data_IF_082815440414
#
_entry.id   IF_082815440414
#
_cell.length_a   1.000
_cell.length_b   1.000
_cell.length_c   1.000
_cell.angle_alpha   90.00
_cell.angle_beta   90.00
_cell.angle_gamma   90.00
#
_symmetry.space_group_name_H-M   'P 1'
#
loop_
_entity.id
_entity.type
_entity.pdbx_description
1 polymer ?
#
# COMPACT_ATOMS: atom_id res chain seq x y z
N UNK A 1 61.28 9.49 -31.34
CA UNK A 1 60.74 9.06 -32.27
C UNK A 1 58.82 8.45 -31.23
N UNK A 2 57.74 10.03 -32.02
CA UNK A 2 56.91 9.89 -31.08
C UNK A 2 56.05 9.25 -31.47
N UNK A 3 54.57 8.29 -30.45
CA UNK A 3 53.41 7.90 -30.95
C UNK A 3 52.54 8.89 -30.59
N UNK A 4 51.55 9.46 -31.24
CA UNK A 4 50.42 10.25 -31.17
C UNK A 4 49.27 10.28 -30.42
N UNK A 5 48.69 10.27 -29.31
CA UNK A 5 47.88 9.86 -28.39
C UNK A 5 46.57 10.97 -29.12
N UNK A 6 45.43 10.23 -29.49
CA UNK A 6 44.49 10.85 -29.86
C UNK A 6 43.47 11.34 -28.44
N UNK A 7 43.44 12.30 -28.17
CA UNK A 7 42.46 13.05 -27.28
C UNK A 7 41.35 13.24 -27.94
N UNK A 8 40.47 12.41 -27.79
CA UNK A 8 38.83 12.59 -28.07
C UNK A 8 38.35 13.46 -27.05
N UNK A 9 38.16 14.75 -27.49
CA UNK A 9 37.60 15.97 -26.60
C UNK A 9 35.97 15.24 -26.78
N UNK A 10 35.41 15.17 -25.37
CA UNK A 10 34.09 15.38 -24.77
C UNK A 10 33.61 17.14 -25.28
N UNK A 11 33.42 17.39 -26.09
CA UNK A 11 32.57 19.03 -26.50
C UNK A 11 31.68 18.60 -27.23
N UNK A 12 30.44 18.41 -27.09
CA UNK A 12 29.11 18.82 -27.51
C UNK A 12 27.95 18.00 -27.83
N UNK A 13 27.59 17.91 -25.95
CA UNK A 13 26.30 17.80 -25.69
C UNK A 13 26.00 18.88 -24.52
N UNK A 14 25.96 20.39 -25.12
CA UNK A 14 25.64 21.52 -24.34
C UNK A 14 24.80 22.42 -25.27
N UNK A 15 23.52 21.29 -26.07
CA UNK A 15 22.85 22.14 -27.53
C UNK A 15 21.32 22.04 -27.36
N UNK A 16 20.47 21.33 -26.10
CA UNK A 16 18.98 21.33 -26.49
C UNK A 16 18.17 22.32 -24.97
N UNK A 17 18.75 23.53 -24.93
CA UNK A 17 18.14 24.25 -23.91
C UNK A 17 16.78 24.94 -23.80
N UNK A 18 16.33 24.55 -25.80
CA UNK A 18 15.04 25.40 -26.52
C UNK A 18 14.19 24.18 -26.58
N UNK A 19 13.69 23.33 -25.95
CA UNK A 19 12.62 22.42 -26.07
C UNK A 19 11.74 22.24 -24.64
N UNK A 20 11.82 23.30 -23.75
CA UNK A 20 10.94 23.31 -22.85
C UNK A 20 10.30 24.44 -23.18
N UNK A 21 8.59 24.08 -23.18
CA UNK A 21 7.98 25.08 -23.45
C UNK A 21 7.48 25.88 -22.43
N UNK A 22 7.99 27.22 -22.26
CA UNK A 22 7.19 28.05 -21.14
C UNK A 22 5.93 28.00 -20.99
N UNK A 23 5.53 27.43 -19.84
CA UNK A 23 4.17 27.24 -18.69
C UNK A 23 3.76 28.67 -18.80
N UNK A 24 2.57 28.88 -19.24
CA UNK A 24 1.98 30.26 -19.27
C UNK A 24 0.47 29.68 -18.64
N UNK A 25 -0.30 30.21 -17.66
CA UNK A 25 -1.29 30.21 -16.68
C UNK A 25 -2.43 29.43 -17.40
N UNK A 26 -2.73 28.21 -16.68
CA UNK A 26 -3.85 27.09 -17.30
C UNK A 26 -5.38 27.96 -17.28
N UNK A 27 -5.96 27.53 -18.89
CA UNK A 27 -7.11 27.83 -19.48
C UNK A 27 -7.61 26.65 -19.37
N UNK A 28 -8.61 27.31 -19.75
CA UNK A 28 -10.38 26.29 -19.18
C UNK A 28 -10.00 25.28 -19.97
N UNK A 29 -10.80 24.42 -19.34
CA UNK A 29 -10.88 23.02 -20.41
C UNK A 29 -12.12 23.44 -21.36
N UNK A 30 -11.60 23.23 -22.58
CA UNK A 30 -12.29 22.88 -23.74
C UNK A 30 -12.12 24.22 -24.95
N UNK A 31 -10.13 24.88 -24.71
CA UNK A 31 -9.95 25.49 -25.59
C UNK A 31 -8.74 24.60 -27.22
N UNK A 32 -9.31 25.21 -27.93
CA UNK A 32 -8.82 24.01 -29.04
C UNK A 32 -6.91 24.10 -28.68
N UNK A 33 -6.42 25.02 -27.63
CA UNK A 33 -4.92 24.52 -27.60
C UNK A 33 -5.21 23.42 -26.37
N UNK A 34 -5.95 23.19 -25.64
CA UNK A 34 -5.93 22.21 -24.66
C UNK A 34 -6.02 20.93 -25.17
N UNK A 35 -6.54 20.94 -26.48
CA UNK A 35 -6.99 19.66 -27.35
C UNK A 35 -5.85 19.58 -28.64
N UNK A 36 -5.29 20.65 -28.72
CA UNK A 36 -3.63 20.37 -29.43
C UNK A 36 -2.71 19.85 -28.25
N UNK A 37 -2.50 19.84 -27.08
CA UNK A 37 -1.74 19.85 -25.94
C UNK A 37 -2.23 17.95 -25.55
N UNK A 38 -3.01 18.06 -25.65
CA UNK A 38 -3.30 16.44 -25.44
C UNK A 38 -2.89 15.26 -26.45
N UNK A 39 -3.37 16.00 -27.68
CA UNK A 39 -2.73 15.28 -29.00
C UNK A 39 -1.77 15.31 -28.98
N UNK A 40 -0.66 16.48 -28.87
CA UNK A 40 1.04 16.16 -28.53
C UNK A 40 1.11 15.34 -27.79
N UNK A 41 1.00 14.92 -26.31
CA UNK A 41 1.36 14.40 -25.35
C UNK A 41 0.67 12.92 -25.81
N UNK A 42 -0.02 12.84 -25.99
CA UNK A 42 -0.53 11.47 -26.83
C UNK A 42 0.29 10.52 -27.84
N UNK A 43 1.23 11.88 -28.48
CA UNK A 43 2.24 10.90 -29.76
C UNK A 43 3.35 11.04 -29.05
N UNK A 44 3.41 11.75 -28.19
CA UNK A 44 4.81 11.67 -26.92
C UNK A 44 5.15 10.50 -26.76
N UNK A 45 3.82 10.01 -25.73
CA UNK A 45 3.57 8.83 -24.86
C UNK A 45 4.01 7.34 -25.98
N UNK A 46 3.44 7.35 -27.24
CA UNK A 46 3.52 6.44 -28.04
C UNK A 46 4.84 6.18 -28.67
N UNK A 47 5.53 7.32 -28.83
CA UNK A 47 7.21 7.45 -28.89
C UNK A 47 7.82 6.77 -27.65
N UNK A 48 8.14 7.00 -26.52
CA UNK A 48 8.51 6.70 -25.17
C UNK A 48 8.01 5.57 -25.53
N UNK A 49 6.85 4.86 -25.44
CA UNK A 49 6.71 3.29 -25.05
C UNK A 49 7.63 2.71 -26.03
N UNK A 50 7.16 3.22 -27.32
CA UNK A 50 8.05 2.25 -28.51
C UNK A 50 10.08 2.77 -28.01
N UNK A 51 10.33 3.48 -27.19
CA UNK A 51 11.96 3.67 -26.98
C UNK A 51 11.72 2.77 -25.66
N UNK A 52 10.87 2.54 -24.74
CA UNK A 52 11.31 2.20 -23.47
C UNK A 52 11.83 0.90 -23.45
N UNK A 53 13.10 0.49 -23.21
CA UNK A 53 13.85 -0.68 -22.85
C UNK A 53 14.84 -0.73 -23.62
N UNK A 54 14.95 0.05 -24.76
CA UNK A 54 15.93 0.92 -25.24
C UNK A 54 17.87 0.40 -24.77
N UNK A 55 17.92 0.79 -23.94
CA UNK A 55 19.03 1.43 -22.71
C UNK A 55 19.20 0.01 -21.65
N UNK A 56 17.77 -1.25 -21.48
CA UNK A 56 18.00 -2.20 -20.95
C UNK A 56 19.53 -3.25 -20.93
N UNK A 57 19.35 -3.19 -21.93
CA UNK A 57 21.07 -4.14 -22.66
C UNK A 57 22.17 -3.94 -22.75
N UNK A 58 22.22 -2.40 -22.11
CA UNK A 58 23.45 -1.69 -22.40
C UNK A 58 24.33 -1.33 -21.05
N UNK A 59 25.22 -1.99 -20.59
CA UNK A 59 25.73 -1.52 -19.85
C UNK A 59 26.41 -0.14 -18.53
N UNK A 60 26.45 0.03 -19.64
CA UNK A 60 26.79 1.23 -19.55
C UNK A 60 25.61 2.55 -19.15
N UNK A 61 24.62 2.53 -19.75
CA UNK A 61 23.08 2.71 -19.49
C UNK A 61 22.84 2.61 -18.10
N UNK A 62 22.77 1.12 -18.04
CA UNK A 62 22.08 0.77 -16.64
C UNK A 62 23.15 1.31 -15.55
N UNK A 63 24.72 1.48 -15.76
CA UNK A 63 25.24 1.83 -14.53
C UNK A 63 25.11 3.40 -14.58
N UNK A 64 24.40 3.88 -15.53
CA UNK A 64 24.45 5.49 -15.32
C UNK A 64 22.61 5.57 -14.93
N UNK A 65 22.07 4.40 -14.79
CA UNK A 65 20.89 4.73 -14.34
C UNK A 65 19.57 5.39 -15.69
N UNK A 66 20.22 5.08 -16.60
CA UNK A 66 19.08 5.69 -17.87
C UNK A 66 18.10 4.57 -18.16
N UNK A 67 17.87 3.16 -17.58
CA UNK A 67 16.47 2.74 -17.62
C UNK A 67 15.69 2.89 -16.73
N UNK A 68 15.97 3.43 -15.49
CA UNK A 68 14.87 3.59 -14.49
C UNK A 68 14.72 5.42 -14.88
N UNK A 69 15.37 6.48 -14.81
CA UNK A 69 14.51 7.41 -15.67
C UNK A 69 14.31 7.47 -16.85
N UNK A 70 14.45 6.60 -17.98
CA UNK A 70 13.37 6.57 -19.00
C UNK A 70 11.89 5.99 -18.44
N UNK A 71 11.77 5.07 -17.57
CA UNK A 71 10.53 4.52 -17.30
C UNK A 71 9.70 5.49 -16.36
N UNK A 72 10.50 6.27 -15.82
CA UNK A 72 9.93 7.31 -15.02
C UNK A 72 8.73 8.24 -15.91
N UNK A 73 9.91 8.54 -17.05
CA UNK A 73 9.78 9.46 -18.21
C UNK A 73 8.31 9.19 -18.36
N UNK A 74 8.39 7.90 -18.90
CA UNK A 74 7.35 7.60 -20.02
C UNK A 74 5.77 7.47 -18.78
N UNK A 75 6.16 7.39 -17.36
CA UNK A 75 5.17 7.11 -16.67
C UNK A 75 4.19 8.66 -16.66
N UNK A 76 5.45 9.97 -16.60
CA UNK A 76 4.62 11.07 -16.46
C UNK A 76 4.37 11.37 -17.89
N UNK A 77 4.44 11.26 -18.79
CA UNK A 77 3.93 11.53 -20.06
C UNK A 77 2.90 10.84 -20.08
N UNK A 78 2.64 9.50 -19.73
CA UNK A 78 1.20 8.62 -19.68
C UNK A 78 0.00 9.31 -19.50
N UNK A 79 0.79 9.60 -18.20
CA UNK A 79 -0.69 10.55 -16.76
C UNK A 79 -0.74 12.05 -17.62
N UNK A 80 0.46 12.49 -18.06
CA UNK A 80 -0.09 14.06 -19.02
C UNK A 80 -1.15 14.01 -20.33
N UNK A 81 -1.05 12.66 -20.59
CA UNK A 81 -1.67 12.07 -22.10
C UNK A 81 -2.80 11.79 -21.58
N UNK A 82 -2.76 11.17 -20.55
CA UNK A 82 -4.37 11.15 -19.87
C UNK A 82 -5.57 12.05 -19.77
N UNK A 83 -5.01 13.37 -19.35
CA UNK A 83 -5.48 14.11 -18.66
C UNK A 83 -5.83 14.51 -17.64
N UNK A 84 -5.89 13.60 -16.74
CA UNK A 84 -6.02 13.72 -15.41
C UNK A 84 -5.99 14.68 -14.90
N UNK A 85 -7.47 15.15 -14.42
CA UNK A 85 -7.28 16.53 -12.85
C UNK A 85 -6.02 16.16 -12.18
N UNK A 86 -5.33 17.20 -12.23
CA UNK A 86 -4.13 17.22 -11.13
C UNK A 86 -3.20 16.26 -11.54
N UNK A 87 -2.76 15.85 -12.73
CA UNK A 87 -1.82 15.27 -12.95
C UNK A 87 -0.28 16.28 -12.96
N UNK A 88 -0.07 17.31 -12.99
CA UNK A 88 1.00 17.86 -12.52
C UNK A 88 1.26 18.19 -10.99
N UNK A 89 0.28 17.48 -9.95
CA UNK A 89 0.49 18.24 -8.74
C UNK A 89 1.55 16.91 -8.20
N UNK A 90 2.18 17.92 -6.62
CA UNK A 90 3.43 16.95 -6.89
C UNK A 90 2.70 15.20 -5.96
N UNK A 91 1.56 15.47 -5.35
CA UNK A 91 1.67 14.03 -5.31
C UNK A 91 1.10 13.46 -6.06
N UNK A 92 0.51 13.64 -7.63
CA UNK A 92 0.36 12.25 -8.38
C UNK A 92 2.10 12.50 -8.76
N UNK A 93 2.92 13.00 -9.30
CA UNK A 93 3.79 13.15 -9.73
C UNK A 93 5.16 11.93 -8.54
N UNK A 94 4.92 11.90 -7.42
CA UNK A 94 4.99 11.41 -6.24
C UNK A 94 4.59 9.47 -6.56
N UNK A 95 3.21 9.49 -6.69
CA UNK A 95 2.52 8.53 -7.05
C UNK A 95 3.01 7.95 -8.21
N UNK A 96 3.43 8.29 -9.35
CA UNK A 96 3.79 8.06 -10.66
C UNK A 96 4.96 7.78 -10.57
N UNK A 97 6.00 7.56 -9.87
CA UNK A 97 7.65 7.52 -9.30
C UNK A 97 7.36 5.73 -8.98
N UNK A 98 5.89 5.58 -8.05
CA UNK A 98 6.25 4.61 -7.52
C UNK A 98 6.57 4.71 -6.28
N UNK A 99 6.85 5.58 -5.86
CA UNK A 99 7.22 5.69 -4.75
C UNK A 99 6.38 5.40 -3.09
N UNK A 100 5.41 6.00 -3.60
CA UNK A 100 3.88 6.07 -2.62
C UNK A 100 3.22 5.10 -2.83
N UNK A 101 2.94 3.92 -2.28
CA UNK A 101 1.68 3.15 -2.34
C UNK A 101 0.49 3.28 -2.23
N UNK A 102 -0.06 3.49 -3.19
CA UNK A 102 -1.46 4.61 -2.88
C UNK A 102 -2.59 3.19 -2.17
N UNK A 103 -3.42 4.17 -1.64
CA UNK A 103 -4.60 3.87 -0.67
C UNK A 103 -4.42 2.32 -1.23
N UNK A 104 -4.84 1.97 -2.31
CA UNK A 104 -5.55 0.89 -3.06
C UNK A 104 -4.20 -0.53 -2.97
N UNK A 105 -3.45 -0.73 -2.29
CA UNK A 105 -2.07 -1.23 -1.97
C UNK A 105 -2.75 -1.61 -0.31
N UNK A 106 -3.04 -0.58 0.40
CA UNK A 106 -3.37 -0.80 2.20
C UNK A 106 -4.43 -1.55 2.00
N UNK A 107 -5.56 -1.42 1.28
CA UNK A 107 -6.88 -2.02 1.08
C UNK A 107 -6.48 -3.36 1.24
N UNK A 108 -6.01 -3.22 -0.03
CA UNK A 108 -5.87 -4.81 -0.84
C UNK A 108 -4.86 -5.54 0.26
N UNK A 109 -3.98 -5.23 1.05
CA UNK A 109 -3.25 -6.08 1.86
C UNK A 109 -3.97 -6.23 3.31
N UNK A 110 -4.61 -5.41 3.86
CA UNK A 110 -5.97 -5.49 4.89
C UNK A 110 -7.00 -6.66 4.31
N UNK A 111 -7.37 -6.55 3.18
CA UNK A 111 -8.06 -7.73 2.67
C UNK A 111 -7.80 -8.99 3.01
N UNK A 112 -6.03 -9.44 2.09
CA UNK A 112 -5.51 -10.26 2.24
C UNK A 112 -5.34 -10.71 3.62
N UNK A 113 -5.30 -10.20 4.66
CA UNK A 113 -4.74 -10.29 6.17
C UNK A 113 -6.06 -10.87 6.54
N UNK A 114 -6.82 -9.81 6.64
CA UNK A 114 -8.68 -10.36 6.95
C UNK A 114 -8.80 -11.67 7.01
N UNK A 115 -8.96 -11.77 5.22
CA UNK A 115 -9.49 -13.13 4.88
C UNK A 115 -8.40 -14.35 5.09
N UNK A 116 -7.06 -13.88 5.70
CA UNK A 116 -6.28 -14.84 6.19
C UNK A 116 -6.50 -15.36 7.64
N UNK A 117 -6.57 -14.26 8.33
CA UNK A 117 -6.69 -14.55 9.76
C UNK A 117 -8.16 -14.94 9.90
N UNK A 118 -9.36 -15.08 9.78
CA UNK A 118 -10.45 -15.42 9.58
C UNK A 118 -10.23 -17.09 8.45
N UNK A 119 -9.33 -17.37 7.95
CA UNK A 119 -8.97 -18.63 7.28
C UNK A 119 -8.09 -19.59 8.48
N UNK A 120 -7.26 -18.97 8.87
CA UNK A 120 -6.44 -19.96 9.62
C UNK A 120 -6.57 -19.98 11.49
N UNK A 121 -7.91 -18.74 11.54
CA UNK A 121 -7.78 -18.81 13.34
C UNK A 121 -9.16 -19.87 13.68
N UNK A 122 -9.83 -20.34 12.04
CA UNK A 122 -10.98 -20.17 12.21
C UNK A 122 -10.81 -22.16 11.93
N UNK A 123 -10.18 -22.37 10.98
CA UNK A 123 -9.42 -23.65 10.83
C UNK A 123 -8.81 -24.43 11.83
N UNK A 124 -8.03 -23.88 12.77
CA UNK A 124 -7.33 -23.79 13.86
C UNK A 124 -8.05 -24.26 14.79
N UNK A 125 -9.32 -23.25 14.76
CA UNK A 125 -10.11 -23.60 16.12
C UNK A 125 -11.34 -25.10 15.61
N UNK A 126 -11.80 -25.12 14.57
CA UNK A 126 -12.27 -26.69 13.81
C UNK A 126 -11.46 -27.72 14.18
N UNK A 127 -10.10 -27.43 14.17
CA UNK A 127 -9.15 -28.57 13.76
C UNK A 127 -9.06 -29.17 15.54
N UNK A 128 -9.07 -28.09 16.42
CA UNK A 128 -8.92 -27.96 17.73
C UNK A 128 -9.70 -29.27 18.40
N UNK A 129 -11.16 -28.54 18.30
CA UNK A 129 -12.30 -29.10 18.76
C UNK A 129 -12.25 -30.56 18.02
N UNK A 130 -11.99 -30.87 16.46
CA UNK A 130 -12.37 -32.13 15.96
C UNK A 130 -10.80 -33.04 16.58
N UNK A 131 -10.04 -32.75 16.93
CA UNK A 131 -8.92 -33.64 17.66
C UNK A 131 -9.31 -33.71 18.81
N UNK A 132 -10.35 -33.22 19.84
CA UNK A 132 -10.92 -33.43 21.01
C UNK A 132 -12.35 -34.55 20.67
N UNK A 133 -12.54 -35.30 19.44
CA UNK A 133 -13.08 -36.24 19.20
C UNK A 133 -14.89 -35.72 19.77
N UNK A 134 -15.22 -34.48 19.51
CA UNK A 134 -16.29 -33.86 19.74
C UNK A 134 -17.58 -34.30 18.63
N UNK A 135 -18.63 -34.36 19.23
CA UNK A 135 -19.85 -34.36 18.04
C UNK A 135 -19.95 -33.72 16.87
N UNK A 136 -20.01 -33.90 15.79
CA UNK A 136 -20.24 -33.29 14.21
C UNK A 136 -21.04 -31.72 14.45
N UNK A 137 -21.85 -31.95 15.47
CA UNK A 137 -22.86 -30.98 15.38
C UNK A 137 -21.72 -29.64 16.41
N UNK A 138 -21.39 -30.29 17.11
CA UNK A 138 -20.59 -29.33 18.36
C UNK A 138 -19.52 -28.67 17.61
N UNK A 139 -18.92 -29.12 16.78
CA UNK A 139 -17.35 -28.98 15.59
C UNK A 139 -18.33 -27.77 14.98
N UNK A 140 -19.44 -28.03 14.31
CA UNK A 140 -20.57 -26.83 13.09
C UNK A 140 -20.66 -25.54 14.28
N UNK A 141 -21.22 -25.82 15.21
CA UNK A 141 -21.96 -24.69 16.48
C UNK A 141 -20.34 -24.15 16.85
N UNK A 142 -19.57 -24.42 17.00
CA UNK A 142 -18.00 -23.98 17.51
C UNK A 142 -17.28 -22.79 16.43
N UNK A 143 -17.29 -23.82 15.28
CA UNK A 143 -16.76 -23.06 13.91
C UNK A 143 -17.66 -21.93 13.75
N UNK A 144 -19.14 -21.78 13.80
CA UNK A 144 -19.81 -20.99 13.44
C UNK A 144 -19.93 -19.40 14.54
N UNK A 145 -19.69 -20.00 15.98
CA UNK A 145 -19.29 -19.48 16.95
C UNK A 145 -17.69 -18.58 16.87
N UNK A 146 -16.48 -18.93 16.33
CA UNK A 146 -15.49 -18.69 15.39
C UNK A 146 -15.45 -17.72 14.97
N UNK A 147 -16.64 -17.88 13.96
CA UNK A 147 -17.20 -17.16 12.25
C UNK A 147 -17.33 -15.92 13.33
N UNK A 148 -18.08 -15.68 14.07
CA UNK A 148 -18.66 -14.50 14.46
C UNK A 148 -18.24 -13.92 14.85
N UNK A 149 -17.79 -14.39 16.79
CA UNK A 149 -16.81 -13.98 17.43
C UNK A 149 -15.55 -13.25 16.81
N UNK A 150 -14.71 -13.96 15.68
CA UNK A 150 -14.07 -13.33 15.31
C UNK A 150 -13.93 -12.19 14.35
N UNK A 151 -14.94 -12.35 13.07
CA UNK A 151 -15.26 -11.25 12.53
C UNK A 151 -16.06 -9.96 13.45
N UNK A 152 -16.50 -10.20 14.42
CA UNK A 152 -17.52 -8.78 14.96
C UNK A 152 -15.74 -8.46 15.55
N UNK A 153 -15.02 -9.23 16.03
CA UNK A 153 -13.75 -8.54 17.16
C UNK A 153 -13.15 -7.97 16.45
N UNK A 154 -12.50 -8.19 14.77
CA UNK A 154 -11.52 -7.33 14.24
C UNK A 154 -12.26 -6.52 13.32
N UNK A 155 -14.04 -6.28 13.37
CA UNK A 155 -14.31 -5.24 12.50
C UNK A 155 -14.56 -4.20 13.50
N UNK A 156 -14.80 -4.49 15.10
CA UNK A 156 -14.80 -3.72 15.82
C UNK A 156 -13.17 -3.12 16.19
N UNK A 157 -12.12 -3.75 16.20
CA UNK A 157 -10.64 -3.41 16.56
C UNK A 157 -10.70 -3.10 15.36
N UNK A 158 -10.74 -3.08 14.09
CA UNK A 158 -10.95 -1.91 12.73
C UNK A 158 -11.51 -0.56 13.08
N UNK A 159 -12.93 -0.67 13.32
CA UNK A 159 -13.54 0.83 14.04
C UNK A 159 -12.54 1.37 14.62
N UNK A 160 -12.55 0.64 15.69
CA UNK A 160 -11.76 1.55 16.59
C UNK A 160 -10.16 2.07 16.72
N UNK A 161 -9.55 1.45 16.24
CA UNK A 161 -8.27 1.63 15.23
C UNK A 161 -8.14 2.78 14.85
N UNK A 162 -9.16 3.01 13.77
CA UNK A 162 -9.23 4.21 12.44
C UNK A 162 -9.77 5.30 13.06
N UNK A 163 -10.73 5.11 14.21
CA UNK A 163 -11.12 6.49 14.82
C UNK A 163 -10.15 7.05 16.13
N UNK A 164 -9.45 6.56 16.66
CA UNK A 164 -8.74 6.51 17.75
C UNK A 164 -7.04 7.38 16.93
N UNK A 165 -6.76 6.54 15.58
CA UNK A 165 -5.67 7.16 14.91
C UNK A 165 -6.25 8.62 14.53
N UNK A 166 -7.75 8.48 13.82
CA UNK A 166 -8.64 10.12 13.28
C UNK A 166 -7.95 11.33 14.78
N UNK A 167 -8.54 10.34 15.85
CA UNK A 167 -8.51 11.79 17.52
C UNK A 167 -7.71 12.16 17.76
N UNK A 168 -6.63 11.02 17.50
CA UNK A 168 -4.87 11.32 17.94
C UNK A 168 -4.58 12.29 16.84
N UNK A 169 -4.60 12.42 15.25
CA UNK A 169 -4.17 13.20 13.95
C UNK A 169 -4.71 14.85 14.27
N UNK A 170 -5.91 14.69 14.33
CA UNK A 170 -6.93 15.86 14.84
C UNK A 170 -6.40 16.61 16.30
N UNK A 171 -6.05 16.05 17.03
CA UNK A 171 -5.43 16.73 18.19
C UNK A 171 -3.91 17.26 18.42
N UNK A 172 -3.18 16.56 17.31
CA UNK A 172 -1.81 17.04 16.60
C UNK A 172 -2.08 17.95 16.10
N UNK A 173 -2.90 18.49 14.83
CA UNK A 173 -3.40 19.32 14.26
C UNK A 173 -3.43 20.42 14.86
N UNK A 174 -4.71 20.46 15.73
CA UNK A 174 -5.10 21.14 16.40
C UNK A 174 -3.57 22.00 17.42
N UNK A 175 -3.07 21.36 17.89
CA UNK A 175 -1.89 22.01 18.90
C UNK A 175 -0.99 22.42 18.06
N UNK A 176 -0.90 21.92 16.88
CA UNK A 176 -0.42 22.64 15.70
C UNK A 176 -0.49 24.27 15.15
N UNK A 177 -2.10 23.90 15.41
CA UNK A 177 -2.86 25.10 14.58
C UNK A 177 -2.64 26.32 15.43
N UNK A 178 -2.86 26.00 17.06
CA UNK A 178 -2.19 26.80 18.03
C UNK A 178 -1.13 27.23 18.12
N UNK A 179 0.18 26.55 17.96
CA UNK A 179 1.38 26.95 18.33
C UNK A 179 1.52 27.70 16.91
N UNK A 180 1.26 27.51 15.74
CA UNK A 180 1.12 28.54 14.71
C UNK A 180 0.79 30.08 14.84
N UNK A 181 -0.60 29.92 15.48
CA UNK A 181 -1.30 31.23 16.12
C UNK A 181 -0.54 31.75 16.99
N UNK A 182 -0.05 31.32 17.54
CA UNK A 182 0.88 31.54 19.43
C UNK A 182 2.17 32.06 18.99
N UNK A 183 3.04 31.44 18.48
CA UNK A 183 4.23 31.18 18.61
C UNK A 183 5.52 31.03 16.82
N UNK A 184 4.46 32.23 15.85
CA UNK A 184 4.69 31.51 14.29
C UNK A 184 6.33 31.99 13.93
N UNK A 185 6.97 32.60 14.83
CA UNK A 185 8.42 32.60 14.73
C UNK A 185 9.22 31.49 14.85
N UNK A 186 8.77 30.64 15.91
CA UNK A 186 9.35 29.37 16.57
C UNK A 186 9.29 27.92 15.22
N UNK A 187 7.74 28.04 14.52
CA UNK A 187 7.03 27.07 13.96
C UNK A 187 8.05 27.22 12.37
N UNK A 188 8.17 28.26 12.55
CA UNK A 188 9.47 29.52 11.18
C UNK A 188 10.83 28.23 11.81
N UNK A 189 11.29 28.30 12.35
CA UNK A 189 12.34 28.13 13.01
C UNK A 189 12.43 26.46 12.93
N UNK A 190 11.74 25.92 13.34
CA UNK A 190 11.84 24.26 13.66
C UNK A 190 11.30 23.98 12.04
N UNK A 191 10.42 24.44 11.21
CA UNK A 191 10.33 23.94 9.83
C UNK A 191 12.03 24.32 8.89
N UNK A 192 12.35 25.35 9.08
CA UNK A 192 13.76 25.98 8.73
C UNK A 192 15.04 24.85 9.11
N UNK A 193 14.71 24.19 10.23
CA UNK A 193 15.73 22.81 10.53
C UNK A 193 14.94 21.26 10.38
N UNK A 194 13.73 21.97 10.13
CA UNK A 194 13.46 20.34 9.03
C UNK A 194 14.21 20.26 7.51
N UNK A 195 13.75 21.26 7.23
CA UNK A 195 14.00 21.75 5.69
C UNK A 195 15.81 20.81 5.82
N UNK A 196 16.60 21.93 6.28
CA UNK A 196 17.89 21.71 7.21
C UNK A 196 17.92 20.09 6.99
N UNK A 197 17.69 19.31 7.58
CA UNK A 197 17.72 17.89 8.10
C UNK A 197 17.73 17.41 6.39
N UNK A 198 16.91 17.97 5.87
CA UNK A 198 16.50 17.23 4.52
C UNK A 198 17.62 17.50 3.37
N UNK A 199 19.12 18.17 3.89
CA UNK A 199 19.68 18.52 3.05
C UNK A 199 20.23 20.14 2.38
N UNK A 200 19.39 20.76 2.72
CA UNK A 200 19.00 22.56 1.91
C UNK A 200 19.91 23.06 3.14
N UNK A 201 20.89 23.95 2.12
CA UNK A 201 21.65 25.51 3.16
C UNK A 201 20.91 25.74 4.01
N UNK A 202 20.76 26.25 4.76
CA UNK A 202 20.63 26.99 5.95
C UNK A 202 19.60 28.71 5.46
N UNK A 203 20.59 29.14 4.53
CA UNK A 203 19.96 29.91 4.35
C UNK A 203 18.61 30.09 3.69
N UNK A 204 18.71 29.41 2.59
CA UNK A 204 17.66 28.22 1.87
C UNK A 204 16.82 28.08 2.74
N UNK A 205 16.84 27.12 3.51
CA UNK A 205 16.03 26.47 4.39
C UNK A 205 15.35 27.63 4.96
N UNK A 206 15.66 27.99 5.49
CA UNK A 206 15.35 29.68 6.24
C UNK A 206 14.21 30.77 5.11
N UNK A 207 14.35 30.98 4.16
CA UNK A 207 13.84 31.20 3.46
C UNK A 207 12.49 30.71 2.98
N UNK A 208 13.14 29.38 2.50
CA UNK A 208 11.72 28.51 2.12
C UNK A 208 10.70 28.96 3.24
N UNK A 209 11.19 28.14 4.51
CA UNK A 209 10.20 28.87 5.95
C UNK A 209 9.10 29.56 5.70
N UNK A 210 10.17 31.07 6.05
CA UNK A 210 9.68 32.09 5.90
C UNK A 210 8.26 32.26 5.09
N UNK A 211 8.66 31.57 3.55
CA UNK A 211 7.30 31.77 2.80
C UNK A 211 6.35 30.95 2.33
N UNK A 212 6.49 29.88 3.15
CA UNK A 212 5.84 28.96 3.97
C UNK A 212 4.63 29.62 4.88
N UNK A 213 5.68 29.68 5.80
CA UNK A 213 4.72 30.06 7.26
C UNK A 213 3.60 31.81 6.95
N UNK A 214 4.37 32.29 5.96
CA UNK A 214 3.76 33.79 5.20
C UNK A 214 2.73 33.29 4.95
N UNK A 215 2.13 32.20 3.91
CA UNK A 215 0.94 31.98 3.38
C UNK A 215 0.26 31.01 4.55
N UNK A 216 -0.42 31.62 5.11
CA UNK A 216 -1.88 31.74 6.48
C UNK A 216 -2.01 30.06 5.53
N UNK A 217 -3.17 30.46 4.12
CA UNK A 217 -3.43 29.34 4.22
C UNK A 217 -2.86 27.97 3.69
N UNK A 218 -1.76 27.55 3.44
CA UNK A 218 -1.33 26.43 3.38
C UNK A 218 -0.27 26.23 4.70
N UNK A 219 0.00 27.43 5.46
CA UNK A 219 0.77 26.73 6.30
C UNK A 219 0.63 25.81 7.43
N UNK A 220 -0.47 25.79 7.72
CA UNK A 220 -0.91 24.97 9.05
C UNK A 220 -1.18 23.19 8.05
N UNK A 221 -0.64 23.29 6.70
CA UNK A 221 -1.33 21.98 5.50
C UNK A 221 0.30 21.39 5.25
N UNK A 222 1.11 22.67 5.15
CA UNK A 222 3.02 22.29 5.21
C UNK A 222 3.23 21.57 6.49
N UNK A 223 3.04 22.22 7.74
CA UNK A 223 3.08 21.54 8.95
C UNK A 223 2.99 20.76 9.15
N UNK A 224 1.46 20.66 9.08
CA UNK A 224 1.21 18.85 9.29
C UNK A 224 1.77 17.80 8.52
N UNK A 225 2.46 18.11 6.94
CA UNK A 225 2.54 17.87 6.28
C UNK A 225 4.35 16.94 6.77
N UNK A 226 5.06 17.97 7.05
CA UNK A 226 6.32 18.48 7.01
C UNK A 226 6.82 17.55 8.62
N UNK A 227 6.03 18.18 9.51
CA UNK A 227 6.29 18.21 10.95
C UNK A 227 5.77 16.95 11.30
N UNK A 228 4.37 16.61 11.29
CA UNK A 228 3.50 15.34 11.81
C UNK A 228 3.72 14.29 11.13
N UNK A 229 4.15 14.24 9.60
CA UNK A 229 3.97 13.27 8.70
C UNK A 229 2.88 12.80 8.44
N UNK A 230 1.74 13.70 8.87
CA UNK A 230 0.23 13.30 8.36
C UNK A 230 0.15 13.53 7.25
N UNK A 231 -0.99 13.00 6.32
CA UNK A 231 -1.62 13.11 5.24
C UNK A 231 -2.98 13.57 5.68
N UNK A 232 -3.57 15.30 5.45
CA UNK A 232 -4.81 15.30 5.91
C UNK A 232 -6.06 14.87 5.11
N UNK A 233 -5.76 13.99 3.43
CA UNK A 233 -6.28 13.56 2.21
C UNK A 233 -6.42 12.06 3.19
N UNK A 234 -5.55 11.41 3.81
CA UNK A 234 -5.68 10.10 4.28
C UNK A 234 -6.73 9.74 5.78
N UNK A 235 -6.96 10.72 6.53
CA UNK A 235 -7.46 10.87 7.36
C UNK A 235 -8.97 10.98 6.98
N UNK A 236 -9.57 11.05 5.98
CA UNK A 236 -10.66 10.93 5.11
C UNK A 236 -11.75 9.94 5.31
N UNK A 237 -10.94 8.49 6.08
CA UNK A 237 -11.16 7.40 5.44
C UNK A 237 -12.55 7.03 6.64
N UNK A 238 -13.43 6.41 6.19
CA UNK A 238 -14.62 5.78 6.77
C UNK A 238 -14.21 4.69 7.97
N UNK A 239 -14.68 5.03 9.55
CA UNK A 239 -14.20 3.37 10.43
C UNK A 239 -14.94 2.47 9.57
N UNK A 240 -16.64 2.89 9.64
CA UNK A 240 -17.26 1.62 9.12
C UNK A 240 -16.95 1.01 7.91
N UNK A 241 -17.09 1.74 6.92
CA UNK A 241 -16.26 1.14 6.11
C UNK A 241 -15.26 0.29 6.01
N UNK A 242 -14.22 0.71 6.57
CA UNK A 242 -13.03 -0.27 7.59
C UNK A 242 -13.63 -1.52 7.87
N UNK A 243 -14.52 -1.12 9.16
CA UNK A 243 -15.16 -2.51 9.70
C UNK A 243 -15.77 -3.35 8.71
N UNK A 244 -16.60 -2.80 7.98
CA UNK A 244 -17.80 -3.29 7.50
C UNK A 244 -16.66 -4.88 6.40
N UNK A 245 -15.64 -4.23 6.33
CA UNK A 245 -14.61 -4.59 5.26
C UNK A 245 -13.99 -5.72 5.81
N UNK A 246 -13.82 -5.40 7.09
CA UNK A 246 -13.06 -6.48 7.83
C UNK A 246 -14.14 -7.30 8.01
N UNK A 247 -14.74 -7.13 9.09
CA UNK A 247 -16.00 -7.94 9.18
C UNK A 247 -16.17 -9.42 7.87
N UNK A 248 -16.30 -8.54 6.86
CA UNK A 248 -16.90 -9.60 5.48
C UNK A 248 -15.50 -10.41 5.63
N UNK A 249 -14.54 -9.65 5.02
CA UNK A 249 -13.00 -10.15 4.59
C UNK A 249 -13.12 -11.80 5.70
N UNK A 250 -12.98 -11.48 7.05
CA UNK A 250 -12.69 -12.33 7.74
C UNK A 250 -13.25 -13.77 7.93
N UNK A 251 -15.37 -13.34 7.64
CA UNK A 251 -16.06 -14.12 7.24
C UNK A 251 -15.76 -14.94 6.34
N UNK A 252 -15.56 -14.45 4.97
CA UNK A 252 -15.17 -15.06 3.78
C UNK A 252 -14.10 -16.44 3.93
N UNK A 253 -13.23 -15.91 4.77
CA UNK A 253 -12.05 -16.94 5.26
C UNK A 253 -12.22 -18.08 5.99
N UNK A 254 -13.25 -17.70 6.94
CA UNK A 254 -13.25 -18.16 8.26
C UNK A 254 -14.41 -19.42 8.26
N UNK A 255 -15.29 -19.21 6.31
CA UNK A 255 -16.37 -20.23 6.02
C UNK A 255 -15.95 -21.57 5.33
N UNK A 256 -14.47 -20.82 4.54
CA UNK A 256 -14.05 -22.58 4.54
C UNK A 256 -13.56 -23.48 4.79
N UNK A 257 -13.28 -23.80 6.79
CA UNK A 257 -12.72 -24.89 7.47
C UNK A 257 -14.23 -25.18 8.05
N UNK A 258 -15.13 -24.38 8.02
CA UNK A 258 -16.62 -24.73 8.53
C UNK A 258 -17.79 -25.35 7.30
N UNK A 259 -17.45 -25.02 6.18
CA UNK A 259 -18.72 -25.40 5.60
C UNK A 259 -19.12 -26.48 5.13
N UNK A 260 -17.43 -27.97 4.71
CA UNK A 260 -17.66 -29.27 4.69
C UNK A 260 -18.54 -29.62 6.06
N UNK A 261 -19.07 -29.27 7.16
CA UNK A 261 -19.54 -29.77 8.21
C UNK A 261 -20.91 -29.54 8.60
N UNK A 262 -21.50 -28.54 7.31
CA UNK A 262 -23.10 -28.76 6.93
C UNK A 262 -23.33 -30.21 6.65
N UNK A 263 -22.77 -30.83 5.57
CA UNK A 263 -23.04 -31.88 4.82
C UNK A 263 -22.22 -33.16 5.25
N UNK A 264 -21.51 -32.99 5.95
CA UNK A 264 -20.43 -34.44 6.08
C UNK A 264 -19.81 -34.31 7.47
N UNK A 265 -19.65 -35.57 8.08
CA UNK A 265 -19.45 -35.56 9.11
C UNK A 265 -18.33 -36.79 9.62
N UNK A 266 -17.46 -36.45 10.72
CA UNK A 266 -16.72 -37.38 10.96
C UNK A 266 -15.11 -37.06 10.18
N UNK A 267 -14.36 -38.61 9.67
CA UNK A 267 -13.38 -37.90 8.95
C UNK A 267 -13.49 -37.57 7.41
N UNK A 268 -14.58 -37.65 6.79
CA UNK A 268 -14.59 -37.13 5.86
C UNK A 268 -14.76 -35.43 5.58
N UNK A 269 -15.76 -35.11 6.64
CA UNK A 269 -15.45 -33.78 7.27
C UNK A 269 -14.66 -32.87 7.25
N UNK A 270 -13.75 -33.82 7.56
CA UNK A 270 -12.13 -33.04 8.39
C UNK A 270 -11.17 -32.97 6.94
N UNK A 271 -11.06 -34.11 6.25
CA UNK A 271 -10.35 -34.27 5.16
C UNK A 271 -11.07 -32.70 4.16
N UNK A 272 -12.34 -32.74 4.09
CA UNK A 272 -13.18 -31.96 2.92
C UNK A 272 -12.91 -30.62 3.91
N UNK A 273 -12.86 -30.49 4.83
CA UNK A 273 -12.40 -28.92 5.35
C UNK A 273 -10.62 -28.51 5.49
N UNK A 274 -9.84 -29.38 5.38
CA UNK A 274 -8.80 -29.08 5.27
C UNK A 274 -8.10 -29.10 3.43
N UNK A 275 -8.69 -29.89 2.57
CA UNK A 275 -8.81 -29.56 1.16
C UNK A 275 -9.54 -28.25 1.13
N UNK A 276 -10.67 -27.50 1.58
CA UNK A 276 -11.31 -26.77 0.80
C UNK A 276 -10.40 -25.29 1.34
N UNK A 277 -9.70 -25.68 3.05
CA UNK A 277 -8.62 -24.06 3.58
C UNK A 277 -7.24 -24.29 2.73
N UNK A 278 -7.16 -25.12 2.39
CA UNK A 278 -5.80 -25.47 1.80
C UNK A 278 -6.14 -24.61 0.32
N UNK A 279 -7.32 -25.00 -0.20
CA UNK A 279 -7.34 -24.39 -1.31
C UNK A 279 -7.32 -22.73 -1.11
N UNK A 280 -8.36 -22.39 -0.20
CA UNK A 280 -8.24 -21.03 0.21
C UNK A 280 -7.31 -20.49 0.48
N UNK A 281 -6.15 -20.84 1.36
CA UNK A 281 -4.87 -20.46 1.71
C UNK A 281 -3.91 -20.52 0.58
N UNK A 282 -3.67 -21.34 -0.22
CA UNK A 282 -2.82 -21.01 -1.46
C UNK A 282 -3.37 -20.07 -2.41
N UNK A 283 -4.87 -20.11 -2.41
CA UNK A 283 -5.18 -19.08 -3.17
C UNK A 283 -4.85 -17.12 -2.76
N UNK A 284 -4.84 -17.19 -1.22
CA UNK A 284 -4.69 -16.06 -0.69
C UNK A 284 -3.21 -15.60 -0.79
N UNK A 285 -2.23 -16.69 -0.44
CA UNK A 285 -0.79 -16.74 -0.59
C UNK A 285 -0.25 -16.37 -1.63
N UNK A 286 -1.03 -16.81 -2.69
CA UNK A 286 -0.94 -16.40 -3.97
C UNK A 286 -1.34 -14.93 -4.67
N UNK A 287 -2.10 -14.41 -4.22
CA UNK A 287 -3.01 -13.05 -3.71
C UNK A 287 -1.97 -12.02 -3.29
N UNK A 288 -1.20 -12.63 -2.22
CA UNK A 288 -0.01 -11.67 -1.73
C UNK A 288 1.13 -11.42 -2.40
N UNK A 289 1.69 -12.46 -3.30
CA UNK A 289 2.36 -12.05 -4.32
C UNK A 289 1.60 -10.45 -5.00
N UNK A 290 1.03 -9.76 -5.24
CA UNK A 290 0.10 -8.70 -5.88
C UNK A 290 1.59 -7.52 -5.47
N UNK A 291 2.00 -7.89 -3.89
CA UNK A 291 2.67 -6.88 -3.52
C UNK A 291 3.64 -6.72 -2.69
N UNK A 292 4.18 -8.60 -2.59
CA UNK A 292 5.55 -8.87 -2.27
C UNK A 292 6.63 -8.68 -3.55
N UNK A 293 5.81 -8.80 -4.95
CA UNK A 293 6.58 -9.72 -6.00
C UNK A 293 7.10 -10.46 -5.75
N UNK A 294 7.03 -11.20 -4.62
CA UNK A 294 7.62 -12.78 -5.20
C UNK A 294 7.06 -13.48 -5.93
N UNK A 295 7.36 -15.00 -6.28
CA UNK A 295 6.83 -16.07 -6.73
C UNK A 295 5.59 -16.66 -6.59
N UNK A 296 4.35 -16.74 -7.38
CA UNK A 296 3.27 -17.35 -6.97
C UNK A 296 3.25 -18.78 -5.60
N UNK A 297 3.74 -19.76 -6.40
CA UNK A 297 4.17 -20.86 -5.88
C UNK A 297 4.87 -20.64 -4.48
N UNK A 298 5.81 -20.15 -4.28
CA UNK A 298 6.47 -19.94 -3.24
C UNK A 298 5.45 -19.41 -2.14
N UNK A 299 4.78 -18.29 -2.36
CA UNK A 299 3.96 -17.24 -1.03
C UNK A 299 2.64 -18.35 -0.98
N UNK A 300 2.02 -18.93 -2.30
CA UNK A 300 1.16 -19.97 -1.71
C UNK A 300 1.39 -20.99 -0.81
N UNK A 301 2.68 -21.99 -1.39
CA UNK A 301 3.10 -23.16 -0.92
C UNK A 301 3.51 -22.50 1.00
N UNK A 302 4.38 -21.61 1.01
CA UNK A 302 4.61 -21.16 2.63
C UNK A 302 3.26 -20.94 3.09
N UNK A 303 2.54 -20.56 2.25
CA UNK A 303 0.81 -19.89 3.32
C UNK A 303 -0.07 -21.32 3.84
N UNK A 304 0.34 -22.25 2.64
CA UNK A 304 0.15 -23.25 2.96
C UNK A 304 0.50 -24.46 4.31
N UNK A 305 1.71 -24.61 4.17
CA UNK A 305 2.84 -25.29 5.25
C UNK A 305 2.92 -24.17 6.66
N UNK A 306 2.39 -22.69 7.00
CA UNK A 306 1.88 -22.43 8.15
C UNK A 306 0.29 -22.53 8.62
N UNK A 307 -0.36 -22.41 7.81
CA UNK A 307 -1.85 -22.56 8.11
C UNK A 307 -1.52 -24.03 8.64
N UNK A 308 -1.32 -25.23 7.68
CA UNK A 308 -1.24 -26.69 8.15
C UNK A 308 -1.06 -26.92 9.07
N UNK A 309 0.34 -26.32 9.69
CA UNK A 309 1.25 -26.33 11.05
C UNK A 309 0.33 -25.90 12.19
N UNK A 310 -0.02 -24.94 12.13
CA UNK A 310 -1.03 -23.94 12.88
C UNK A 310 -2.50 -25.36 13.39
N UNK A 311 -2.94 -25.77 12.19
CA UNK A 311 -4.28 -26.80 12.43
C UNK A 311 -3.62 -28.18 13.24
N UNK A 312 -2.75 -28.32 12.68
CA UNK A 312 -1.98 -29.80 13.27
C UNK A 312 -1.23 -29.71 14.88
N UNK A 313 -1.32 -28.43 15.12
CA UNK A 313 -1.12 -28.10 16.53
C UNK A 313 -1.77 -28.04 17.19
N UNK A 314 -2.89 -27.31 16.64
CA UNK A 314 -4.54 -27.52 18.05
C UNK A 314 -5.17 -28.50 17.87
N UNK A 315 -5.17 -29.11 16.67
CA UNK A 315 -5.47 -30.62 16.54
C UNK A 315 -4.81 -31.61 18.01
N UNK A 316 -3.22 -31.79 17.80
CA UNK A 316 -3.07 -32.78 18.43
C UNK A 316 -3.12 -32.01 19.93
N UNK A 317 -3.50 -31.02 20.41
CA UNK A 317 -3.67 -30.15 21.42
C UNK A 317 -5.22 -30.47 22.26
N UNK A 318 -6.14 -30.35 21.27
CA UNK A 318 -8.00 -30.96 21.54
C UNK A 318 -7.23 -32.63 21.68
N UNK A 319 -7.04 -33.47 21.20
CA UNK A 319 -6.20 -34.65 21.11
C UNK A 319 -5.92 -35.12 22.42
N UNK A 320 -5.10 -34.44 23.19
CA UNK A 320 -4.58 -34.20 24.41
C UNK A 320 -6.10 -34.12 25.52
N UNK A 321 -6.43 -33.19 25.15
CA UNK A 321 -7.61 -32.61 26.00
C UNK A 321 -8.82 -33.61 25.95
N UNK A 322 -9.10 -34.31 24.70
CA UNK A 322 -10.16 -35.29 24.68
C UNK A 322 -9.76 -35.86 25.84
N UNK A 323 -8.48 -37.01 25.25
CA UNK A 323 -8.37 -38.01 26.03
C UNK A 323 -8.20 -37.46 27.72
N UNK A 324 -7.44 -36.29 28.18
CA UNK A 324 -7.52 -36.25 29.89
C UNK A 324 -9.57 -35.42 29.80
N UNK A 325 -10.44 -35.19 29.29
CA UNK A 325 -11.60 -35.35 29.80
C UNK A 325 -12.56 -36.54 29.49
N UNK A 326 -12.15 -37.48 28.81
CA UNK A 326 -13.10 -38.71 28.62
C UNK A 326 -12.84 -39.68 29.17
N UNK A 327 -11.36 -40.12 29.77
CA UNK A 327 -10.30 -40.84 30.53
C UNK A 327 -10.39 -40.57 31.97
#
# INVERSE_FOLDING_TARGET
>A
MPSTGRTTSLQSISGCRSCVPAFGPARLPGSPAASARLSYYKTVDTLEHMDSGTYDAQPEAVVAGLPAAERSHARIIEALATGAPGALSGATLARLEGRHRGMGGNALRAAVLGANDGLVSNMSLVMGVAGADLAPHAILVTGLAGLLAGAFSMALGEWLSVNTARESAQRQIATEADELEQVPEEEKEELSLIYQAKGLPEDLARSLAERLIANKTTALDTLVREELGIDPEELGGSAWAAASTSFLLFAVGAIFPVAPYFALAGLPAIIASLLASGVALFLIGSGATLFTGRGVVFSGTRQLLVGFAAAGVTFGIGKLIGIAVTG
#
